data_IF_550743921636
#
_entry.id   IF_550743921636
#
_cell.length_a   1.000
_cell.length_b   1.000
_cell.length_c   1.000
_cell.angle_alpha   90.00
_cell.angle_beta   90.00
_cell.angle_gamma   90.00
#
_symmetry.space_group_name_H-M   'P 1'
#
loop_
_entity.id
_entity.type
_entity.pdbx_description
1 polymer ?
#
# COMPACT_ATOMS: atom_id res chain seq x y z
N UNK A 1 -1.53 12.58 4.71
CA UNK A 1 -0.80 11.28 5.11
C UNK A 1 -0.11 11.07 6.40
N UNK A 2 -0.17 10.38 6.83
CA UNK A 2 0.58 9.64 8.54
C UNK A 2 1.93 9.74 8.43
N UNK A 3 2.14 10.94 9.26
CA UNK A 3 4.04 11.09 9.36
C UNK A 3 3.95 9.39 10.64
N UNK A 4 5.20 8.94 10.46
CA UNK A 4 5.73 7.78 10.64
C UNK A 4 5.83 8.58 12.34
N UNK A 5 5.08 7.63 13.50
CA UNK A 5 5.35 7.64 14.53
C UNK A 5 5.73 6.15 14.83
N UNK A 6 6.56 5.90 15.88
CA UNK A 6 7.31 4.63 16.34
C UNK A 6 6.15 3.91 16.71
N UNK A 7 5.99 4.78 18.07
CA UNK A 7 5.04 4.29 19.16
C UNK A 7 3.93 3.95 18.41
N UNK A 8 3.22 4.50 17.48
CA UNK A 8 1.97 3.89 16.96
C UNK A 8 2.02 2.57 16.52
N UNK A 9 3.39 2.26 16.09
CA UNK A 9 3.66 0.95 15.37
C UNK A 9 4.55 -0.17 16.39
N UNK A 10 5.07 0.38 17.60
CA UNK A 10 5.48 -0.73 18.05
C UNK A 10 4.63 -1.54 18.71
N UNK A 11 3.39 -1.94 18.90
CA UNK A 11 2.52 -2.45 19.36
C UNK A 11 2.05 -3.06 17.99
N UNK A 12 2.35 -4.30 17.87
CA UNK A 12 1.94 -5.21 16.64
C UNK A 12 0.53 -5.30 16.58
N UNK A 13 0.40 -6.21 17.57
CA UNK A 13 -0.84 -6.79 17.78
C UNK A 13 -1.69 -5.55 17.24
N UNK A 14 -2.14 -4.63 18.19
CA UNK A 14 -2.73 -3.12 17.81
C UNK A 14 -2.84 -2.65 16.15
N UNK A 15 -1.39 -2.45 15.92
CA UNK A 15 -1.31 -2.18 14.35
C UNK A 15 -2.03 -3.43 13.35
N UNK A 16 -1.86 -4.63 13.64
CA UNK A 16 -2.74 -5.34 13.10
C UNK A 16 -3.87 -5.24 12.72
N UNK A 17 -4.73 -5.04 14.12
CA UNK A 17 -6.00 -4.86 13.67
C UNK A 17 -6.69 -3.73 13.83
N UNK A 18 -5.87 -2.37 13.26
CA UNK A 18 -5.95 -1.45 13.04
C UNK A 18 -5.94 -1.76 11.64
N UNK A 19 -5.14 -2.47 10.97
CA UNK A 19 -4.96 -2.37 9.19
C UNK A 19 -6.10 -3.44 8.53
N UNK A 20 -6.43 -4.24 9.28
CA UNK A 20 -7.63 -5.46 9.24
C UNK A 20 -8.93 -4.78 8.87
N UNK A 21 -9.02 -3.87 9.59
CA UNK A 21 -10.27 -2.81 10.18
C UNK A 21 -10.05 -1.66 8.89
N UNK A 22 -9.01 -1.68 7.98
CA UNK A 22 -9.00 -0.82 7.11
C UNK A 22 -8.73 -1.82 5.73
N UNK A 23 -8.54 -2.47 5.78
CA UNK A 23 -8.36 -3.86 4.75
C UNK A 23 -9.96 -4.13 4.11
N UNK A 24 -10.94 -4.16 5.41
CA UNK A 24 -11.87 -4.36 5.31
C UNK A 24 -12.99 -3.48 4.89
N UNK A 25 -12.33 -2.39 5.38
CA UNK A 25 -12.87 -0.75 4.90
C UNK A 25 -12.77 -0.90 3.27
N UNK A 26 -11.66 -0.99 2.59
CA UNK A 26 -11.50 -0.79 1.31
C UNK A 26 -12.18 -1.56 0.86
N UNK A 27 -12.36 -3.18 0.94
CA UNK A 27 -13.00 -3.98 0.21
C UNK A 27 -14.20 -3.75 0.16
N UNK A 28 -15.34 -3.46 1.52
CA UNK A 28 -16.65 -2.99 0.97
C UNK A 28 -16.30 -1.78 0.12
N UNK A 29 -15.76 -0.61 -0.01
CA UNK A 29 -15.68 -0.12 -0.68
C UNK A 29 -15.91 0.19 -2.21
N UNK A 30 -14.93 -0.79 -2.39
CA UNK A 30 -14.38 -1.42 -3.84
C UNK A 30 -15.91 -1.93 -4.27
N UNK A 31 -16.60 -3.04 -3.46
CA UNK A 31 -17.87 -3.42 -3.53
C UNK A 31 -18.91 -2.59 -3.78
N UNK A 32 -18.94 -1.30 -2.98
CA UNK A 32 -19.98 -0.39 -2.99
C UNK A 32 -19.47 0.32 -4.53
N UNK A 33 -18.78 0.45 -5.07
CA UNK A 33 -18.07 1.10 -6.05
C UNK A 33 -18.59 0.41 -7.19
N UNK A 34 -18.61 -0.84 -7.38
CA UNK A 34 -19.24 -2.06 -8.67
C UNK A 34 -20.85 -1.44 -8.26
N UNK A 35 -21.71 -1.49 -7.33
CA UNK A 35 -23.05 -0.67 -7.10
C UNK A 35 -23.57 0.25 -7.70
N UNK A 36 -22.41 1.57 -7.17
CA UNK A 36 -22.77 2.96 -7.90
C UNK A 36 -22.20 3.10 -9.49
N UNK A 37 -21.36 2.56 -9.86
CA UNK A 37 -21.07 1.94 -11.39
C UNK A 37 -21.98 1.43 -11.74
N UNK A 38 -22.52 0.65 -11.16
CA UNK A 38 -23.96 -0.16 -12.23
C UNK A 38 -24.81 0.63 -12.36
N UNK A 39 -24.83 1.62 -10.65
CA UNK A 39 -26.05 2.93 -10.93
C UNK A 39 -26.62 4.21 -11.59
N UNK A 40 -24.73 4.76 -11.61
CA UNK A 40 -24.34 5.97 -12.17
C UNK A 40 -24.31 5.72 -13.40
N UNK A 41 -23.40 4.74 -14.19
CA UNK A 41 -22.32 4.75 -15.04
C UNK A 41 -22.75 3.75 -15.99
N UNK A 42 -23.02 2.57 -15.86
CA UNK A 42 -23.42 1.42 -16.56
C UNK A 42 -24.84 0.94 -17.21
N UNK A 43 -25.61 1.25 -16.04
CA UNK A 43 -27.04 0.65 -16.34
C UNK A 43 -26.57 -0.61 -16.39
N UNK A 44 -25.62 -1.50 -15.65
CA UNK A 44 -26.03 -2.74 -15.92
C UNK A 44 -25.07 -3.68 -14.76
N UNK A 45 -25.67 -4.38 -14.32
CA UNK A 45 -24.68 -5.02 -13.39
C UNK A 45 -23.36 -6.42 -13.96
N UNK A 46 -23.92 -6.44 -15.43
CA UNK A 46 -22.80 -7.65 -15.77
C UNK A 46 -21.45 -6.08 -16.40
N UNK A 47 -20.91 -5.92 -15.98
CA UNK A 47 -19.35 -5.69 -16.46
C UNK A 47 -18.35 -6.23 -16.10
N UNK A 48 -17.95 -7.24 -16.81
CA UNK A 48 -16.89 -8.00 -16.31
C UNK A 48 -16.03 -7.45 -16.54
N UNK A 49 -15.25 -6.27 -17.18
CA UNK A 49 -14.09 -5.48 -17.10
C UNK A 49 -13.76 -5.01 -16.25
N UNK A 50 -14.48 -4.40 -15.70
CA UNK A 50 -14.96 -3.18 -14.32
C UNK A 50 -14.68 -4.30 -13.34
N UNK A 51 -15.38 -5.38 -12.96
CA UNK A 51 -14.98 -6.33 -11.80
C UNK A 51 -13.65 -6.79 -11.72
N UNK A 52 -12.92 -7.46 -13.06
CA UNK A 52 -12.22 -7.92 -13.17
C UNK A 52 -10.68 -6.84 -12.61
N UNK A 53 -11.11 -5.69 -13.50
CA UNK A 53 -9.96 -4.31 -12.61
C UNK A 53 -10.12 -4.28 -11.17
N UNK A 54 -11.41 -4.30 -10.81
CA UNK A 54 -11.49 -4.56 -9.11
C UNK A 54 -11.24 -5.23 -8.44
N UNK A 55 -11.09 -6.30 -9.11
CA UNK A 55 -10.79 -7.40 -8.71
C UNK A 55 -8.82 -7.60 -8.64
N UNK A 56 -8.92 -6.63 -9.08
CA UNK A 56 -7.22 -7.02 -9.87
C UNK A 56 -6.56 -5.97 -8.05
N UNK A 57 -7.34 -5.45 -8.06
CA UNK A 57 -6.99 -4.34 -7.25
C UNK A 57 -6.97 -4.86 -5.72
N UNK A 58 -7.87 -5.77 -5.10
CA UNK A 58 -8.15 -6.48 -4.83
C UNK A 58 -7.15 -7.66 -4.18
N UNK A 59 -6.95 -8.31 -5.76
CA UNK A 59 -5.63 -9.47 -5.44
C UNK A 59 -4.34 -8.71 -5.23
N UNK A 60 -3.90 -7.46 -5.73
CA UNK A 60 -2.76 -7.08 -4.59
C UNK A 60 -3.15 -6.47 -3.72
N UNK A 61 -3.81 -5.86 -2.69
CA UNK A 61 -4.20 -5.62 -1.56
C UNK A 61 -4.09 -7.01 -0.84
N UNK A 62 -4.66 -8.39 -1.26
CA UNK A 62 -4.53 -9.40 -0.25
C UNK A 62 -2.63 -9.38 -0.56
N UNK A 63 -2.18 -9.45 -1.61
CA UNK A 63 -0.73 -9.84 -1.97
C UNK A 63 -0.15 -8.82 -1.31
N UNK A 64 -0.13 -7.72 -0.69
CA UNK A 64 0.69 -6.78 0.26
C UNK A 64 0.43 -7.82 1.69
N UNK A 65 -0.93 -7.98 2.56
CA UNK A 65 -1.23 -8.34 3.31
C UNK A 65 -0.54 -9.89 3.30
N UNK A 66 -0.42 -10.95 2.37
CA UNK A 66 0.37 -12.35 2.14
C UNK A 66 1.67 -12.31 2.72
N UNK A 67 2.59 -11.22 2.09
CA UNK A 67 3.82 -10.96 2.43
C UNK A 67 4.39 -10.35 3.76
N UNK A 68 3.27 -9.46 4.40
CA UNK A 68 3.57 -9.07 5.65
C UNK A 68 3.33 -9.85 6.74
N UNK A 69 2.24 -11.05 6.38
CA UNK A 69 2.30 -12.09 7.40
C UNK A 69 3.17 -13.26 7.27
N UNK A 70 3.83 -13.28 6.61
CA UNK A 70 5.10 -13.76 5.89
C UNK A 70 6.20 -13.00 6.33
N UNK A 71 6.49 -11.71 6.44
CA UNK A 71 7.57 -10.94 7.01
C UNK A 71 7.13 -11.34 9.06
N UNK A 72 6.17 -11.37 9.28
CA UNK A 72 5.58 -11.02 10.56
C UNK A 72 6.24 -12.36 10.95
N UNK A 73 5.69 -13.65 10.55
CA UNK A 73 6.07 -15.12 11.06
C UNK A 73 8.14 -15.22 11.06
N UNK A 74 8.21 -14.45 10.07
CA UNK A 74 9.91 -14.81 10.15
C UNK A 74 10.50 -13.85 11.09
N UNK A 75 9.12 -12.85 11.66
CA UNK A 75 10.23 -11.49 12.41
C UNK A 75 10.42 -11.58 13.93
N UNK A 76 11.56 -12.03 14.33
CA UNK A 76 12.42 -12.40 15.60
C UNK A 76 12.34 -11.08 16.44
N UNK A 77 11.30 -10.22 16.10
CA UNK A 77 11.30 -8.87 17.12
C UNK A 77 10.65 -9.03 18.66
N UNK A 78 11.98 -9.04 19.35
CA UNK A 78 11.74 -8.91 20.85
C UNK A 78 11.91 -9.96 21.56
N UNK A 79 13.07 -10.53 22.21
CA UNK A 79 13.80 -11.05 23.59
C UNK A 79 13.32 -12.26 23.72
N UNK A 80 13.13 -13.52 22.46
CA UNK A 80 12.51 -14.49 22.47
C UNK A 80 14.34 -15.23 22.94
N UNK A 81 13.80 -16.06 23.87
CA UNK A 81 15.30 -16.88 24.42
C UNK A 81 15.15 -18.00 23.39
N UNK A 82 15.92 -17.59 22.65
CA UNK A 82 16.02 -18.75 21.25
C UNK A 82 17.59 -19.55 22.39
N UNK A 83 17.16 -20.59 22.10
CA UNK A 83 18.27 -21.87 23.12
C UNK A 83 19.54 -21.66 22.70
N UNK A 84 20.81 -21.68 23.22
CA UNK A 84 22.21 -21.39 23.18
C UNK A 84 22.44 -22.08 21.51
N UNK A 85 21.58 -23.04 21.49
CA UNK A 85 22.12 -24.49 20.10
C UNK A 85 21.89 -24.03 18.59
N UNK A 86 21.24 -22.71 18.36
CA UNK A 86 20.96 -22.37 16.72
C UNK A 86 20.87 -20.82 16.38
N UNK A 87 21.55 -19.93 17.23
CA UNK A 87 21.92 -18.96 16.66
C UNK A 87 23.39 -19.41 16.39
N UNK A 88 23.69 -18.33 15.10
CA UNK A 88 25.17 -18.23 14.80
C UNK A 88 24.56 -16.69 14.17
N UNK A 89 26.03 -15.88 13.72
CA UNK A 89 26.01 -14.59 12.93
C UNK A 89 25.42 -15.39 11.68
N UNK A 90 25.38 -16.23 10.49
CA UNK A 90 25.51 -16.63 9.58
C UNK A 90 23.47 -17.33 9.50
N UNK A 91 23.23 -17.24 10.74
CA UNK A 91 21.28 -17.70 10.51
C UNK A 91 20.67 -16.13 10.71
N UNK A 92 21.24 -15.01 11.41
CA UNK A 92 20.75 -13.68 11.84
C UNK A 92 20.79 -13.06 10.40
N UNK A 93 21.83 -12.78 9.58
CA UNK A 93 21.95 -12.68 8.31
C UNK A 93 21.42 -13.37 6.88
N UNK A 94 20.73 -14.68 6.95
CA UNK A 94 19.95 -14.96 6.37
C UNK A 94 18.39 -14.60 6.90
N UNK A 95 17.94 -14.55 8.42
CA UNK A 95 16.98 -14.23 8.57
C UNK A 95 16.32 -12.42 8.22
N UNK A 96 17.41 -11.58 7.96
CA UNK A 96 17.77 -10.33 7.64
C UNK A 96 17.49 -9.72 6.45
N UNK A 97 18.18 -10.57 5.37
CA UNK A 97 17.73 -10.94 4.16
C UNK A 97 16.54 -11.49 3.48
N UNK A 98 15.95 -12.28 4.35
CA UNK A 98 14.31 -12.77 3.95
C UNK A 98 13.62 -11.54 3.93
N UNK A 99 13.59 -11.15 5.52
CA UNK A 99 12.59 -9.97 5.44
C UNK A 99 12.90 -8.56 4.33
N UNK A 100 14.17 -8.52 3.91
CA UNK A 100 14.25 -7.74 3.13
C UNK A 100 13.67 -7.60 1.88
N UNK A 101 13.69 -9.03 1.33
CA UNK A 101 12.98 -9.67 0.29
C UNK A 101 11.49 -9.78 0.09
N UNK A 102 11.41 -9.56 1.62
CA UNK A 102 9.50 -9.18 1.72
C UNK A 102 9.60 -8.43 1.62
N UNK A 103 10.42 -7.25 2.29
CA UNK A 103 9.84 -5.70 2.71
C UNK A 103 9.94 -5.18 1.14
N UNK A 104 10.60 -5.64 0.06
CA UNK A 104 10.79 -5.02 -1.47
C UNK A 104 9.08 -5.96 -1.91
N UNK A 105 9.14 -6.93 -1.94
CA UNK A 105 7.46 -7.38 -2.44
C UNK A 105 6.85 -7.07 -1.75
N UNK A 106 6.44 -6.17 -0.70
CA UNK A 106 5.48 -5.50 -0.23
C UNK A 106 5.40 -4.18 -1.00
N UNK A 107 6.48 -3.25 -1.01
CA UNK A 107 6.76 -2.20 -1.77
C UNK A 107 6.11 -2.69 -3.35
N UNK A 108 6.69 -3.46 -4.03
CA UNK A 108 6.49 -3.76 -5.34
C UNK A 108 4.92 -4.20 -5.33
N UNK A 109 3.91 -4.81 -4.68
CA UNK A 109 2.63 -4.86 -4.57
C UNK A 109 2.10 -3.68 -4.28
N UNK A 110 2.59 -2.93 -3.45
CA UNK A 110 1.76 -1.33 -3.37
C UNK A 110 2.06 -0.56 -4.21
N UNK A 111 3.30 -0.46 -5.18
CA UNK A 111 3.09 0.20 -6.22
C UNK A 111 2.09 -0.43 -7.66
N UNK A 112 1.91 -1.47 -7.44
CA UNK A 112 1.08 -2.37 -8.35
C UNK A 112 -0.28 -1.77 -8.03
N UNK A 113 -0.45 -2.09 -6.52
CA UNK A 113 -1.89 -1.38 -6.47
C UNK A 113 -1.95 -0.29 -6.84
N UNK A 114 -1.22 0.73 -6.71
CA UNK A 114 -1.74 2.08 -7.83
C UNK A 114 -1.52 2.04 -8.96
N UNK A 115 -0.91 1.03 -9.75
CA UNK A 115 -1.00 0.61 -11.39
C UNK A 115 -2.37 0.21 -11.68
N UNK A 116 -3.15 -0.92 -10.90
CA UNK A 116 -4.22 -1.36 -11.29
C UNK A 116 -5.45 -0.26 -11.06
N UNK A 117 -5.10 0.33 -9.65
CA UNK A 117 -6.20 1.20 -9.10
C UNK A 117 -5.83 2.68 -10.63
N UNK A 118 -5.02 2.85 -10.91
CA UNK A 118 -5.11 3.88 -12.55
C UNK A 118 -5.91 3.03 -13.56
N UNK A 119 -5.32 2.04 -13.71
CA UNK A 119 -6.70 1.06 -14.92
C UNK A 119 -7.78 1.61 -14.26
N UNK A 120 -8.16 1.38 -13.45
CA UNK A 120 -9.21 1.19 -13.14
C UNK A 120 -10.14 2.52 -13.32
N UNK A 121 -9.46 3.98 -12.99
CA UNK A 121 -9.67 5.29 -12.86
C UNK A 121 -10.14 5.44 -14.73
N UNK A 122 -8.60 5.11 -15.40
CA UNK A 122 -8.91 5.01 -16.93
C UNK A 122 -10.07 4.88 -17.65
N UNK A 123 -10.26 3.68 -17.08
CA UNK A 123 -11.35 3.01 -17.84
C UNK A 123 -12.75 3.51 -17.37
N UNK A 124 -12.76 4.55 -16.09
CA UNK A 124 -14.10 5.40 -15.94
C UNK A 124 -13.90 6.48 -16.68
N UNK A 125 -12.76 7.17 -16.90
CA UNK A 125 -12.84 8.29 -17.54
C UNK A 125 -12.69 8.43 -19.22
N UNK A 126 -12.54 7.46 -19.20
CA UNK A 126 -12.50 7.53 -20.93
C UNK A 126 -13.89 6.86 -21.71
N UNK A 127 -14.37 6.58 -22.33
CA UNK A 127 -15.42 6.29 -23.48
C UNK A 127 -15.42 4.94 -23.81
N UNK A 128 -14.14 4.82 -24.15
CA UNK A 128 -13.33 3.61 -25.15
C UNK A 128 -12.89 2.75 -24.19
N UNK A 129 -13.56 1.86 -23.51
CA UNK A 129 -13.37 1.27 -22.70
C UNK A 129 -12.66 0.25 -22.61
N UNK A 130 -11.23 0.35 -23.74
CA UNK A 130 -10.48 -1.02 -23.69
C UNK A 130 -9.78 -0.78 -22.96
N UNK A 131 -9.53 -2.03 -22.05
CA UNK A 131 -8.30 -2.39 -20.66
C UNK A 131 -6.64 -2.05 -21.74
N UNK A 132 -6.63 -1.27 -21.21
CA UNK A 132 -5.29 -0.57 -21.58
C UNK A 132 -4.45 -0.31 -20.50
N UNK A 133 -3.35 -1.17 -20.08
CA UNK A 133 -2.84 -1.18 -18.98
C UNK A 133 -1.93 0.46 -18.73
N UNK A 134 -2.69 1.25 -17.90
CA UNK A 134 -2.43 2.53 -17.33
C UNK A 134 -1.29 2.62 -15.90
N UNK A 135 0.03 3.02 -16.37
CA UNK A 135 0.27 3.23 -14.83
C UNK A 135 0.48 4.10 -14.14
N UNK A 136 0.39 4.03 -12.86
CA UNK A 136 0.77 5.26 -11.83
C UNK A 136 0.94 6.76 -12.74
N UNK A 137 1.89 6.69 -13.31
CA UNK A 137 2.53 7.70 -14.10
C UNK A 137 2.12 8.28 -14.84
N UNK A 138 1.30 7.56 -15.83
CA UNK A 138 0.70 7.78 -16.62
C UNK A 138 -1.01 8.49 -16.49
N UNK A 139 -1.38 7.82 -15.11
CA UNK A 139 -2.56 8.60 -14.67
C UNK A 139 -2.13 10.07 -14.48
N UNK A 140 -0.98 10.32 -13.57
CA UNK A 140 -0.64 11.19 -12.71
C UNK A 140 -0.57 12.36 -13.74
N UNK A 141 -0.01 12.06 -15.39
CA UNK A 141 0.51 12.87 -16.38
C UNK A 141 -0.98 13.34 -16.72
N UNK A 142 -1.99 12.63 -17.44
CA UNK A 142 -3.65 12.82 -17.30
C UNK A 142 -3.76 13.71 -16.30
N UNK A 143 -3.70 13.63 -15.50
CA UNK A 143 -4.15 14.72 -14.27
C UNK A 143 -3.94 16.08 -14.17
N UNK A 144 -3.09 16.07 -14.68
CA UNK A 144 -1.79 17.18 -15.20
C UNK A 144 -2.09 18.07 -16.24
N UNK A 145 -2.36 17.34 -17.58
CA UNK A 145 -3.14 17.27 -19.12
C UNK A 145 -3.64 18.70 -19.31
N UNK A 146 -4.21 18.68 -20.24
CA UNK A 146 -4.91 19.94 -20.89
C UNK A 146 -6.28 19.22 -21.50
N UNK A 147 -7.69 19.87 -20.63
CA UNK A 147 -9.26 19.30 -20.34
C UNK A 147 -9.47 19.40 -18.85
N UNK A 148 -11.21 19.08 -18.88
CA UNK A 148 -12.19 19.37 -18.29
C UNK A 148 -11.58 18.85 -16.74
N UNK A 149 -10.73 17.26 -17.11
CA UNK A 149 -10.81 16.62 -15.50
C UNK A 149 -9.38 16.81 -15.18
N UNK A 150 -8.48 18.17 -15.69
CA UNK A 150 -7.77 18.27 -14.67
C UNK A 150 -7.63 19.34 -13.51
N UNK A 151 -9.12 20.13 -13.91
CA UNK A 151 -10.20 20.83 -12.64
C UNK A 151 -10.52 20.27 -11.81
N UNK A 152 -10.68 19.10 -12.03
CA UNK A 152 -11.85 18.05 -11.37
C UNK A 152 -11.10 18.15 -9.40
N UNK A 153 -11.62 17.58 -8.46
CA UNK A 153 -11.24 17.27 -7.27
C UNK A 153 -10.68 16.17 -7.47
N UNK A 154 -10.90 15.32 -8.16
CA UNK A 154 -10.27 13.59 -8.59
C UNK A 154 -9.01 13.84 -8.96
N UNK A 155 -8.52 14.64 -9.91
CA UNK A 155 -7.18 15.48 -10.43
C UNK A 155 -6.34 15.98 -9.73
N UNK A 156 -6.67 16.77 -8.80
CA UNK A 156 -6.14 17.87 -7.65
C UNK A 156 -5.68 16.23 -6.65
N UNK A 157 -6.77 15.20 -5.96
CA UNK A 157 -6.00 14.47 -5.57
C UNK A 157 -5.17 13.41 -5.84
N UNK A 158 -4.98 13.00 -7.07
CA UNK A 158 -4.56 11.98 -7.79
C UNK A 158 -2.86 12.92 -7.87
N UNK A 159 -2.76 14.19 -8.19
CA UNK A 159 -1.29 14.70 -8.00
C UNK A 159 -0.95 14.77 -6.94
N UNK A 160 -1.71 15.03 -5.52
CA UNK A 160 -1.16 15.37 -4.36
C UNK A 160 -1.16 14.18 -3.36
N UNK A 161 -1.36 12.78 -3.90
CA UNK A 161 -1.23 11.25 -3.51
C UNK A 161 0.03 10.94 -4.00
N UNK A 162 0.36 11.26 -5.55
CA UNK A 162 1.77 10.92 -6.18
C UNK A 162 2.87 12.04 -5.40
N UNK A 163 2.59 13.17 -5.79
CA UNK A 163 3.73 14.33 -5.18
C UNK A 163 4.18 13.65 -3.48
N UNK A 164 3.10 13.30 -2.74
CA UNK A 164 2.75 13.02 -1.25
C UNK A 164 3.65 11.69 -0.75
N UNK A 165 3.05 10.44 -1.38
CA UNK A 165 3.28 9.50 -0.99
C UNK A 165 4.16 8.46 -2.38
N UNK A 166 3.58 8.16 -3.78
CA UNK A 166 3.38 6.89 -4.64
C UNK A 166 4.77 7.81 -5.24
N UNK A 167 5.10 8.59 -5.66
CA UNK A 167 6.48 8.83 -6.40
C UNK A 167 7.67 8.29 -5.49
N UNK A 168 7.31 9.03 -4.24
CA UNK A 168 8.67 8.77 -3.04
C UNK A 168 8.89 7.32 -2.94
N UNK A 169 7.43 6.43 -3.03
CA UNK A 169 7.87 5.17 -2.75
C UNK A 169 8.60 4.65 -3.87
N UNK A 170 8.22 4.96 -5.01
CA UNK A 170 8.49 4.29 -6.45
C UNK A 170 10.40 5.04 -6.31
N UNK A 171 10.68 6.28 -6.43
CA UNK A 171 11.84 6.48 -6.15
C UNK A 171 12.76 5.45 -5.07
N UNK A 172 12.31 5.49 -4.02
CA UNK A 172 13.02 4.48 -2.90
C UNK A 172 12.80 2.99 -3.52
N UNK A 173 11.62 2.83 -4.22
CA UNK A 173 11.98 0.96 -4.32
C UNK A 173 13.26 0.99 -6.05
N UNK A 174 13.24 2.33 -6.91
CA UNK A 174 14.24 2.54 -7.77
C UNK A 174 15.98 2.39 -7.23
N UNK A 175 15.78 2.82 -5.92
CA UNK A 175 17.22 2.64 -4.86
C UNK A 175 17.25 1.51 -4.92
N UNK A 176 16.42 0.46 -3.96
CA UNK A 176 16.73 -0.72 -3.75
C UNK A 176 16.95 -1.64 -4.82
N UNK A 177 16.70 -1.89 -5.65
CA UNK A 177 17.06 -2.54 -6.90
C UNK A 177 18.85 -1.82 -7.81
N UNK A 178 18.57 -0.67 -7.74
CA UNK A 178 20.06 -0.29 -8.42
C UNK A 178 20.91 0.01 -7.48
N UNK A 179 21.08 0.05 -6.22
CA UNK A 179 22.22 -0.22 -5.07
C UNK A 179 22.37 -0.75 -4.30
N UNK A 180 23.43 -1.67 -4.23
CA UNK A 180 23.77 -3.14 -3.72
C UNK A 180 23.63 -3.17 -2.32
N UNK A 181 23.80 -1.77 -1.33
CA UNK A 181 24.33 -1.65 -0.21
C UNK A 181 23.62 -0.67 0.46
N UNK A 182 22.04 -0.96 0.09
CA UNK A 182 20.75 -1.07 1.25
C UNK A 182 20.18 -1.64 1.61
N UNK A 183 20.74 -2.72 2.21
CA UNK A 183 20.39 -4.22 2.81
C UNK A 183 19.59 -3.30 4.22
N UNK A 184 18.96 -4.39 4.68
CA UNK A 184 18.51 -3.83 6.30
C UNK A 184 19.43 -3.37 7.25
N UNK A 185 19.85 -3.62 8.35
CA UNK A 185 20.74 -3.39 8.83
C UNK A 185 20.15 -4.39 10.30
N UNK A 186 21.53 -5.90 10.84
CA UNK A 186 21.04 -6.52 11.55
C UNK A 186 22.11 -6.08 12.88
N UNK A 187 22.05 -6.30 14.02
CA UNK A 187 22.60 -6.22 14.92
C UNK A 187 22.36 -7.55 16.22
N UNK A 188 23.24 -8.13 16.76
CA UNK A 188 23.14 -9.29 17.56
C UNK A 188 23.11 -8.93 19.17
N UNK A 189 22.51 -8.57 20.35
CA UNK A 189 22.96 -8.32 21.38
C UNK A 189 23.04 -9.69 21.93
N UNK A 190 24.58 -9.94 22.95
CA UNK A 190 24.33 -11.56 23.85
C UNK A 190 24.46 -11.08 25.86
N UNK A 191 22.87 -11.98 26.24
CA UNK A 191 22.99 -11.26 27.60
C UNK A 191 23.25 -12.55 28.27
N UNK A 192 24.62 -13.01 28.30
CA UNK A 192 25.55 -13.89 28.78
C UNK A 192 24.83 -14.48 29.82
N UNK A 193 24.38 -13.39 30.87
CA UNK A 193 23.87 -13.77 32.36
C UNK A 193 22.47 -14.97 32.40
N UNK A 194 22.35 -14.60 31.51
CA UNK A 194 20.60 -15.34 30.79
C UNK A 194 20.41 -15.90 29.56
N UNK A 195 21.61 -16.55 29.26
CA UNK A 195 21.34 -17.51 28.22
C UNK A 195 20.41 -16.64 27.16
N UNK A 196 20.24 -15.46 26.61
CA UNK A 196 19.42 -14.89 25.96
C UNK A 196 20.04 -14.29 24.43
N UNK A 197 19.58 -13.92 23.49
CA UNK A 197 20.07 -13.43 22.03
C UNK A 197 19.11 -12.32 21.79
N UNK A 198 19.53 -11.19 21.62
CA UNK A 198 18.62 -10.26 20.78
C UNK A 198 19.47 -10.08 19.05
N UNK A 199 18.18 -10.63 18.75
CA UNK A 199 18.62 -10.15 17.42
C UNK A 199 17.38 -8.59 16.81
N UNK A 200 17.98 -7.94 15.97
CA UNK A 200 17.11 -6.13 15.92
C UNK A 200 17.77 -6.17 14.27
N UNK A 201 16.77 -6.39 13.36
CA UNK A 201 16.52 -5.94 12.10
C UNK A 201 15.98 -4.40 12.09
N UNK A 202 16.62 -3.61 11.58
CA UNK A 202 16.72 -2.22 11.15
C UNK A 202 16.15 -1.81 9.87
N UNK A 203 15.23 -1.18 9.59
CA UNK A 203 14.69 -0.72 8.29
C UNK A 203 15.83 0.18 7.67
N UNK A 204 15.89 -0.03 5.89
CA UNK A 204 16.96 0.50 5.25
C UNK A 204 17.01 1.77 5.27
N UNK A 205 18.31 2.44 5.11
CA UNK A 205 18.80 3.57 5.86
C UNK A 205 18.35 4.74 4.72
N UNK A 206 17.83 4.08 3.41
CA UNK A 206 17.54 5.32 2.05
C UNK A 206 16.36 5.66 2.02
N UNK A 207 15.38 4.90 3.75
CA UNK A 207 14.35 5.58 3.76
C UNK A 207 13.77 6.79 3.84
N UNK A 208 15.28 7.13 4.70
CA UNK A 208 14.97 8.49 5.26
C UNK A 208 15.66 9.58 4.18
N UNK A 209 16.05 9.30 3.05
CA UNK A 209 16.32 10.24 1.71
C UNK A 209 14.74 10.64 1.26
N UNK A 210 14.05 9.27 1.08
CA UNK A 210 12.65 9.88 0.24
C UNK A 210 11.95 10.50 1.51
N UNK A 211 11.56 9.56 2.64
CA UNK A 211 10.54 10.27 3.53
C UNK A 211 11.16 11.13 5.05
N UNK A 212 10.56 12.35 5.06
CA UNK A 212 11.25 13.22 5.81
C UNK A 212 11.01 12.75 7.09
N UNK A 213 10.32 12.43 7.25
CA UNK A 213 9.28 11.95 8.30
C UNK A 213 9.89 11.32 9.08
N UNK A 214 11.26 10.11 8.58
CA UNK A 214 12.11 9.33 9.29
C UNK A 214 13.21 10.20 9.62
N UNK A 215 13.73 12.03 9.19
CA UNK A 215 14.83 12.13 9.71
C UNK A 215 15.18 12.48 11.37
N UNK A 216 13.64 12.59 12.16
CA UNK A 216 13.31 12.66 13.27
C UNK A 216 13.51 11.49 13.98
N UNK A 217 13.39 9.71 13.34
CA UNK A 217 13.59 8.92 13.70
C UNK A 217 15.00 7.93 14.15
N UNK A 218 15.17 8.33 15.33
CA UNK A 218 16.51 7.73 15.79
C UNK A 218 17.17 6.65 14.28
N UNK A 219 18.27 6.58 14.35
CA UNK A 219 18.43 6.24 12.81
C UNK A 219 18.27 4.40 13.18
N UNK A 220 18.20 4.12 14.25
CA UNK A 220 18.81 2.33 14.56
C UNK A 220 17.74 2.09 15.27
N UNK A 221 16.39 2.64 15.07
CA UNK A 221 15.32 2.08 16.37
C UNK A 221 13.98 1.94 15.29
N UNK A 222 13.64 2.07 14.03
CA UNK A 222 12.58 1.84 13.63
C UNK A 222 12.85 0.49 12.62
N UNK A 223 12.09 -1.03 13.07
CA UNK A 223 12.42 -1.98 13.15
C UNK A 223 11.49 -1.90 11.19
N UNK A 224 11.86 -3.40 10.79
CA UNK A 224 11.31 -3.23 9.09
C UNK A 224 9.85 -3.61 9.41
N UNK A 225 9.29 -4.27 10.76
CA UNK A 225 8.15 -4.56 11.03
C UNK A 225 7.33 -3.70 10.82
N UNK A 226 8.01 -2.26 11.73
CA UNK A 226 7.36 -0.67 11.88
C UNK A 226 6.62 -0.16 10.36
N UNK A 227 8.26 -0.23 9.87
CA UNK A 227 8.25 0.43 8.31
C UNK A 227 7.06 0.12 7.77
N UNK A 228 7.18 -1.67 6.99
CA UNK A 228 6.44 -2.44 6.48
C UNK A 228 4.72 -1.58 7.21
N UNK A 229 4.08 -2.14 8.11
CA UNK A 229 3.01 -1.37 8.82
C UNK A 229 2.64 -0.07 8.31
N UNK A 230 3.47 0.64 8.27
CA UNK A 230 3.37 2.15 8.14
C UNK A 230 3.16 2.43 6.54
N UNK A 231 3.96 1.70 5.41
CA UNK A 231 3.89 1.79 4.08
C UNK A 231 2.41 1.06 3.81
N UNK A 232 2.10 0.05 4.88
CA UNK A 232 0.53 -0.44 4.18
C UNK A 232 -0.74 0.39 4.59
N UNK A 233 -0.13 1.09 6.20
CA UNK A 233 -1.46 1.97 6.31
C UNK A 233 -1.54 3.10 5.55
N UNK A 234 -0.29 3.55 5.03
CA UNK A 234 -0.75 4.64 4.21
C UNK A 234 -0.83 4.80 2.75
N UNK A 235 -0.71 3.30 2.22
CA UNK A 235 -0.69 3.45 0.90
C UNK A 235 -2.28 2.95 0.84
N UNK A 236 -3.10 1.97 1.80
CA UNK A 236 -4.57 1.78 1.92
C UNK A 236 -5.38 2.95 2.27
N UNK A 237 -4.85 3.77 2.60
CA UNK A 237 -5.73 5.46 3.46
C UNK A 237 -6.06 6.15 2.18
N UNK A 238 -4.73 6.36 0.66
CA UNK A 238 -4.43 6.82 -0.11
C UNK A 238 -5.51 6.14 -1.25
N UNK A 239 -5.24 4.75 -1.36
CA UNK A 239 -6.18 4.17 -2.48
C UNK A 239 -7.61 4.74 -1.45
N UNK A 240 -7.92 4.09 0.07
CA UNK A 240 -9.02 4.62 0.52
C UNK A 240 -10.19 6.05 -0.23
N UNK A 241 -8.72 6.99 0.22
CA UNK A 241 -9.24 8.25 -0.44
C UNK A 241 -9.62 8.29 -2.07
N UNK A 242 -8.80 7.91 -2.92
CA UNK A 242 -8.90 7.82 -3.90
C UNK A 242 -10.21 7.24 -4.89
N UNK A 243 -10.64 6.22 -4.35
CA UNK A 243 -11.63 5.29 -4.40
C UNK A 243 -13.18 6.17 -4.08
N UNK A 244 -13.54 6.48 -2.83
CA UNK A 244 -14.06 7.78 -2.25
C UNK A 244 -14.04 8.55 -3.33
N UNK A 245 -13.31 9.48 -3.88
CA UNK A 245 -13.05 10.35 -4.91
C UNK A 245 -14.00 9.92 -6.01
N UNK A 246 -13.62 9.06 -6.16
CA UNK A 246 -13.87 8.16 -7.94
C UNK A 246 -15.66 7.62 -7.56
N UNK A 247 -15.79 7.62 -6.78
CA UNK A 247 -17.68 7.24 -6.46
C UNK A 247 -18.35 8.66 -6.59
N UNK A 248 -17.52 10.14 -5.69
CA UNK A 248 -17.69 11.12 -5.65
C UNK A 248 -18.16 11.54 -6.94
N UNK A 249 -16.94 11.24 -8.53
CA UNK A 249 -16.65 12.20 -9.46
C UNK A 249 -17.40 10.63 -10.34
N UNK A 250 -18.17 10.11 -9.73
CA UNK A 250 -19.57 9.01 -11.30
C UNK A 250 -20.95 9.72 -10.67
N UNK A 251 -20.76 11.18 -9.92
CA UNK A 251 -22.33 11.94 -9.71
C UNK A 251 -21.83 13.21 -10.75
N UNK A 252 -20.94 13.56 -11.12
CA UNK A 252 -20.42 14.75 -12.15
C UNK A 252 -20.95 14.17 -13.97
N UNK A 253 -20.28 12.78 -13.91
CA UNK A 253 -20.10 11.98 -15.08
C UNK A 253 -21.23 10.77 -15.40
N UNK A 254 -22.31 11.15 -14.46
CA UNK A 254 -23.52 10.30 -14.32
C UNK A 254 -23.97 9.78 -15.83
N UNK A 255 -24.55 8.71 -16.54
CA UNK A 255 -25.02 8.52 -17.46
C UNK A 255 -25.95 8.12 -17.29
N UNK A 256 -26.95 7.45 -16.26
CA UNK A 256 -28.08 6.56 -15.54
C UNK A 256 -28.77 7.69 -15.19
N UNK A 257 -30.06 8.28 -16.06
CA UNK A 257 -30.43 9.60 -14.98
C UNK A 257 -31.13 8.48 -13.91
N UNK A 258 -31.35 9.66 -12.51
CA UNK A 258 -31.93 9.35 -11.22
C UNK A 258 -33.69 8.98 -11.70
N UNK A 259 -33.68 7.37 -10.73
CA UNK A 259 -34.90 7.15 -10.81
C UNK A 259 -34.33 5.87 -11.78
N UNK A 260 -33.77 6.08 -12.39
CA UNK A 260 -33.17 4.77 -13.33
C UNK A 260 -32.23 3.91 -13.10
N UNK A 261 -31.82 3.52 -11.72
CA UNK A 261 -31.30 2.93 -10.96
C UNK A 261 -31.54 1.43 -11.13
N UNK A 262 -30.15 0.44 -11.32
CA UNK A 262 -30.73 -0.73 -11.59
C UNK A 262 -30.77 -2.16 -10.58
N UNK A 263 -30.00 -1.05 -9.35
CA UNK A 263 -30.13 -1.93 -8.25
C UNK A 263 -30.60 -1.20 -7.13
N UNK A 264 -31.61 -0.99 -6.20
CA UNK A 264 -32.37 -0.11 -5.21
C UNK A 264 -32.11 -0.82 -3.87
N UNK A 265 -31.89 -0.61 -2.64
CA UNK A 265 -31.83 -0.84 -1.73
C UNK A 265 -33.01 -0.54 -1.47
N UNK A 266 -33.84 -1.53 -0.90
CA UNK A 266 -34.94 -1.29 0.23
C UNK A 266 -34.30 -0.85 0.99
N UNK A 267 -35.18 0.23 1.36
CA UNK A 267 -34.35 1.15 2.81
C UNK A 267 -35.56 0.39 3.62
#
# INVERSE_FOLDING_TARGET
MNKFDKAKYSNHTTSVLRLEGKRKFLKNLLVKMVFEYSNKISGSIANNDFIELRNSITLRLESIFYHYDLLASINISGEESINNKQISPLITSQIALKQDFLLDSIIFNTLSLFDYTSCLTKFILEDNKQKKKLLWTQLVRTSRGTGNFKETSLAKLINDLDKNWVFKLGEYRAELIHYKDDFVSESLKHYVKEGKYIISISAPSSLKKHFKEFKLVDNNKASINEVSLWVIENSIECVICLVEELINYFDIIRKVPLGKEIITHKQ
#
